data_IF_670159744060
#
_entry.id   IF_670159744060
#
_cell.length_a   1.000
_cell.length_b   1.000
_cell.length_c   1.000
_cell.angle_alpha   90.00
_cell.angle_beta   90.00
_cell.angle_gamma   90.00
#
_symmetry.space_group_name_H-M   'P 1'
#
loop_
_entity.id
_entity.type
_entity.pdbx_description
1 polymer ?
#
# COMPACT_ATOMS: atom_id res chain seq x y z
N UNK A 1 64.43 -22.63 -21.56
CA UNK A 1 63.83 -23.60 -21.20
C UNK A 1 62.88 -23.41 -19.78
N UNK A 2 63.62 -22.80 -18.98
CA UNK A 2 63.71 -22.69 -17.38
C UNK A 2 62.21 -21.84 -17.07
N UNK A 3 62.00 -20.89 -18.10
CA UNK A 3 60.99 -19.66 -18.15
C UNK A 3 59.76 -20.59 -18.41
N UNK A 4 59.49 -21.32 -19.11
CA UNK A 4 58.14 -22.57 -19.50
C UNK A 4 57.89 -23.21 -18.49
N UNK A 5 59.06 -23.42 -17.53
CA UNK A 5 58.30 -24.70 -15.77
C UNK A 5 58.00 -23.62 -15.15
N UNK A 6 58.58 -22.50 -15.05
CA UNK A 6 57.65 -21.34 -14.30
C UNK A 6 56.33 -21.03 -14.59
N UNK A 7 56.16 -20.88 -15.38
CA UNK A 7 54.60 -20.56 -16.20
C UNK A 7 53.60 -21.68 -16.10
N UNK A 8 54.34 -22.76 -16.17
CA UNK A 8 53.56 -24.67 -15.83
C UNK A 8 53.32 -24.12 -14.43
N UNK A 9 54.19 -24.54 -13.60
CA UNK A 9 54.27 -24.06 -11.85
C UNK A 9 53.33 -23.08 -11.48
N UNK A 10 53.42 -21.77 -12.09
CA UNK A 10 52.65 -20.86 -11.93
C UNK A 10 50.77 -21.09 -11.95
N UNK A 11 50.47 -21.58 -13.35
CA UNK A 11 49.06 -22.52 -13.64
C UNK A 11 49.10 -23.56 -12.93
N UNK A 12 50.07 -24.01 -12.48
CA UNK A 12 49.95 -25.61 -11.43
C UNK A 12 49.26 -25.04 -9.56
N UNK A 13 49.84 -23.43 -9.57
CA UNK A 13 48.74 -23.02 -8.52
C UNK A 13 47.28 -23.10 -8.87
N UNK A 14 47.06 -23.57 -9.77
CA UNK A 14 45.08 -23.65 -9.70
C UNK A 14 44.81 -24.09 -8.10
N UNK A 15 44.92 -22.68 -7.86
CA UNK A 15 44.09 -22.93 -6.39
C UNK A 15 42.93 -24.30 -6.20
N UNK A 16 43.51 -25.07 -5.90
CA UNK A 16 42.45 -26.58 -5.66
C UNK A 16 42.53 -25.83 -4.62
N UNK A 17 40.71 -25.26 -4.49
CA UNK A 17 39.85 -25.19 -3.54
C UNK A 17 40.17 -26.59 -2.98
N UNK A 18 39.92 -27.18 -2.22
CA UNK A 18 39.64 -28.41 -1.55
C UNK A 18 38.42 -28.18 -1.01
N UNK A 19 37.84 -29.74 -1.86
CA UNK A 19 36.43 -29.32 -1.48
C UNK A 19 36.25 -29.21 -0.12
N UNK A 20 36.49 -29.77 1.14
CA UNK A 20 36.95 -29.09 2.21
C UNK A 20 36.84 -27.34 2.79
N UNK A 21 37.22 -26.77 1.78
CA UNK A 21 37.14 -24.93 2.03
C UNK A 21 35.47 -24.97 1.30
N UNK A 22 35.30 -25.76 0.35
CA UNK A 22 34.01 -25.37 -0.31
C UNK A 22 32.98 -25.37 0.37
N UNK A 23 32.71 -26.88 1.42
CA UNK A 23 31.95 -27.03 2.01
C UNK A 23 31.69 -26.49 3.09
N UNK A 24 32.94 -25.86 3.84
CA UNK A 24 33.10 -24.60 4.71
C UNK A 24 32.62 -23.21 4.25
N UNK A 25 32.92 -23.28 3.02
CA UNK A 25 32.09 -21.64 2.71
C UNK A 25 30.77 -21.77 2.35
N UNK A 26 29.87 -22.76 1.90
CA UNK A 26 28.42 -23.46 1.50
C UNK A 26 28.27 -23.23 2.96
N UNK A 27 28.39 -23.95 3.98
CA UNK A 27 28.24 -24.03 5.50
C UNK A 27 28.14 -22.39 5.85
N UNK A 28 28.96 -21.47 5.60
CA UNK A 28 29.24 -20.46 6.02
C UNK A 28 27.60 -19.70 5.10
N UNK A 29 27.35 -19.73 4.12
CA UNK A 29 26.43 -19.10 3.40
C UNK A 29 24.90 -19.38 3.58
N UNK A 30 25.08 -20.90 4.07
CA UNK A 30 23.76 -21.43 4.46
C UNK A 30 23.41 -21.26 6.05
N UNK A 31 24.27 -20.81 7.11
CA UNK A 31 24.52 -20.04 8.02
C UNK A 31 23.91 -18.80 8.33
N UNK A 32 24.11 -17.42 7.12
CA UNK A 32 24.26 -16.70 6.88
C UNK A 32 22.48 -16.46 6.56
N UNK A 33 21.99 -16.86 5.64
CA UNK A 33 20.37 -17.25 4.80
C UNK A 33 19.99 -17.50 6.27
N UNK A 34 20.11 -18.89 7.20
CA UNK A 34 19.67 -19.17 8.54
C UNK A 34 19.38 -18.06 9.51
N UNK A 35 20.15 -16.93 9.19
CA UNK A 35 20.06 -16.08 10.10
C UNK A 35 19.05 -14.87 9.77
N UNK A 36 19.67 -14.61 8.30
CA UNK A 36 18.38 -13.55 7.91
C UNK A 36 17.29 -14.21 7.75
N UNK A 37 16.99 -15.22 7.46
CA UNK A 37 15.80 -15.45 8.11
C UNK A 37 14.96 -15.42 8.94
N UNK A 38 15.85 -15.91 10.17
CA UNK A 38 15.54 -15.51 11.37
C UNK A 38 14.92 -14.07 11.94
N UNK A 39 15.62 -13.13 11.37
CA UNK A 39 15.99 -11.70 11.57
C UNK A 39 14.56 -11.04 10.63
N UNK A 40 14.10 -11.67 9.61
CA UNK A 40 13.23 -11.24 8.99
C UNK A 40 12.14 -11.59 9.57
N UNK A 41 11.66 -13.12 10.24
CA UNK A 41 10.65 -13.23 11.14
C UNK A 41 10.39 -12.64 11.96
N UNK A 42 11.46 -12.12 13.21
CA UNK A 42 11.52 -10.99 14.06
C UNK A 42 10.98 -9.64 13.66
N UNK A 43 11.14 -9.23 12.56
CA UNK A 43 10.71 -7.94 12.28
C UNK A 43 9.06 -8.20 11.55
N UNK A 44 8.90 -9.39 10.72
CA UNK A 44 7.30 -9.56 10.83
C UNK A 44 6.46 -9.55 11.43
N UNK A 45 7.07 -9.49 13.05
CA UNK A 45 5.97 -9.46 14.07
C UNK A 45 5.80 -8.69 14.75
N UNK A 46 6.38 -7.65 14.02
CA UNK A 46 5.70 -5.72 14.50
C UNK A 46 5.02 -5.50 13.45
N UNK A 47 3.85 -6.24 12.63
CA UNK A 47 3.05 -5.80 12.19
C UNK A 47 1.68 -5.25 13.18
N UNK A 48 2.03 -4.08 13.64
CA UNK A 48 1.11 -3.74 14.69
C UNK A 48 -0.46 -4.61 14.83
N UNK A 49 -1.06 -5.26 15.41
CA UNK A 49 -2.02 -5.60 15.73
C UNK A 49 -3.23 -4.81 15.73
N UNK A 50 -3.80 -4.60 14.79
CA UNK A 50 -5.18 -3.53 14.53
C UNK A 50 -5.84 -4.34 15.50
N UNK A 51 -6.09 -3.48 16.79
CA UNK A 51 -7.42 -3.50 17.82
C UNK A 51 -8.56 -3.88 17.37
N UNK A 52 -9.08 -2.85 16.20
CA UNK A 52 -10.68 -3.06 15.67
C UNK A 52 -10.17 -2.64 13.50
N UNK A 53 -10.40 -3.56 13.31
CA UNK A 53 -10.75 -3.73 11.85
C UNK A 53 -11.24 -1.97 11.48
N UNK A 54 -12.48 -1.79 11.81
CA UNK A 54 -13.32 -0.63 12.23
C UNK A 54 -13.58 -0.70 13.34
N UNK A 55 -12.87 1.33 14.04
CA UNK A 55 -14.04 1.25 15.19
C UNK A 55 -15.70 1.29 15.37
N UNK A 56 -15.35 0.54 16.73
CA UNK A 56 -17.34 0.92 17.14
C UNK A 56 -18.15 1.97 16.71
N UNK A 57 -17.15 2.77 16.82
CA UNK A 57 -18.04 4.16 16.58
C UNK A 57 -18.60 4.80 15.01
N UNK A 58 -17.82 3.74 14.04
CA UNK A 58 -18.10 3.78 12.74
C UNK A 58 -19.27 2.35 12.22
N UNK A 59 -19.53 1.25 13.37
CA UNK A 59 -20.14 0.49 12.90
C UNK A 59 -21.35 1.30 12.51
N UNK A 60 -22.43 2.44 12.97
CA UNK A 60 -23.83 2.80 12.33
C UNK A 60 -23.32 3.95 11.06
N UNK A 61 -22.65 3.41 10.57
CA UNK A 61 -21.64 4.41 9.31
C UNK A 61 -23.19 4.78 8.69
N UNK A 62 -23.97 3.57 7.79
CA UNK A 62 -25.21 2.93 7.42
C UNK A 62 -26.52 3.66 7.91
N UNK A 63 -26.56 3.69 8.87
CA UNK A 63 -27.60 4.24 9.86
C UNK A 63 -27.75 5.43 10.27
N UNK A 64 -26.47 6.38 10.36
CA UNK A 64 -26.11 7.53 11.40
C UNK A 64 -26.77 8.45 10.09
N UNK A 65 -27.50 9.43 10.43
CA UNK A 65 -27.94 10.42 9.74
C UNK A 65 -27.55 11.60 9.19
N UNK A 66 -25.49 11.56 9.34
CA UNK A 66 -24.78 11.79 9.19
C UNK A 66 -24.33 11.78 7.43
N UNK A 67 -24.14 10.34 7.64
CA UNK A 67 -23.42 9.74 6.32
C UNK A 67 -24.62 9.81 5.44
N UNK A 68 -25.87 9.12 6.04
CA UNK A 68 -27.28 9.31 4.97
C UNK A 68 -27.92 10.51 4.43
N UNK A 69 -27.59 11.24 5.08
CA UNK A 69 -27.83 12.62 4.99
C UNK A 69 -27.11 13.38 4.08
N UNK A 70 -25.95 13.35 3.82
CA UNK A 70 -24.66 13.68 3.11
C UNK A 70 -24.90 13.03 1.91
N UNK A 71 -25.14 11.99 1.75
CA UNK A 71 -25.02 11.12 0.45
C UNK A 71 -26.50 11.08 0.01
N UNK A 72 -27.55 11.49 0.70
CA UNK A 72 -29.09 12.05 0.31
C UNK A 72 -29.27 13.25 -0.10
N UNK A 73 -28.58 13.59 0.36
CA UNK A 73 -28.26 15.76 0.00
C UNK A 73 -27.52 15.69 -1.19
N UNK A 74 -26.76 15.03 -1.55
CA UNK A 74 -25.58 15.25 -2.32
C UNK A 74 -26.44 14.57 -3.82
N UNK A 75 -27.06 13.26 -3.93
CA UNK A 75 -27.86 12.42 -5.02
C UNK A 75 -29.12 12.67 -5.01
N UNK A 76 -30.03 13.61 -4.31
CA UNK A 76 -31.38 13.99 -4.72
C UNK A 76 -31.58 15.52 -4.48
N UNK A 77 -30.57 15.94 -3.93
CA UNK A 77 -31.32 17.87 -3.57
C UNK A 77 -30.56 18.27 -4.85
N UNK A 78 -29.57 17.75 -5.73
CA UNK A 78 -29.09 18.62 -6.96
C UNK A 78 -29.98 19.23 -7.33
N UNK A 79 -31.22 18.26 -7.22
CA UNK A 79 -32.78 18.96 -8.05
C UNK A 79 -33.62 19.32 -7.19
N UNK A 80 -33.39 19.83 -5.99
CA UNK A 80 -34.85 20.14 -5.36
C UNK A 80 -34.58 21.10 -4.79
N UNK A 81 -32.92 21.12 -4.10
CA UNK A 81 -32.62 22.76 -3.04
C UNK A 81 -31.23 22.70 -3.53
N UNK A 82 -31.33 23.68 -5.09
CA UNK A 82 -29.95 24.27 -5.06
C UNK A 82 -29.26 25.37 -4.70
N UNK A 83 -30.61 25.93 -3.55
CA UNK A 83 -29.39 27.20 -2.67
C UNK A 83 -28.92 26.60 -1.57
N UNK A 84 -29.52 25.34 -1.32
CA UNK A 84 -28.97 24.46 0.10
C UNK A 84 -27.38 23.75 -0.37
N UNK A 85 -27.43 23.25 -1.10
CA UNK A 85 -26.41 22.77 -1.89
C UNK A 85 -25.34 23.60 -2.24
N UNK A 86 -25.69 24.67 -2.48
CA UNK A 86 -24.57 25.80 -3.07
C UNK A 86 -23.79 26.17 -1.41
N UNK A 87 -24.93 26.69 -0.81
CA UNK A 87 -24.13 26.92 0.75
C UNK A 87 -23.23 26.03 1.29
N UNK A 88 -23.23 24.56 1.21
CA UNK A 88 -22.77 23.39 1.86
C UNK A 88 -21.27 23.41 1.06
N UNK A 89 -21.78 23.04 -0.55
CA UNK A 89 -20.33 23.10 -1.30
C UNK A 89 -19.77 24.33 -2.05
N UNK A 90 -20.42 25.17 -2.14
CA UNK A 90 -20.15 26.59 -2.60
C UNK A 90 -19.66 26.82 -3.87
N UNK A 91 -20.78 25.50 -4.24
CA UNK A 91 -20.23 25.43 -6.19
C UNK A 91 -21.87 25.54 -6.67
N UNK A 92 -21.78 25.67 -7.99
CA UNK A 92 -23.32 25.18 -8.77
C UNK A 92 -23.30 23.38 -8.71
N UNK A 93 -24.25 22.84 -8.85
CA UNK A 93 -24.18 21.96 -9.21
C UNK A 93 -23.62 21.08 -10.79
N UNK A 94 -23.40 21.69 -11.57
CA UNK A 94 -22.83 21.43 -12.74
C UNK A 94 -20.65 21.42 -12.40
N UNK A 95 -20.83 22.53 -11.38
CA UNK A 95 -19.49 22.53 -11.67
C UNK A 95 -18.68 21.54 -10.49
N UNK A 96 -19.65 21.36 -9.53
CA UNK A 96 -19.21 19.83 -8.81
C UNK A 96 -19.67 18.85 -9.31
N UNK A 97 -20.25 18.44 -10.31
CA UNK A 97 -19.91 16.92 -10.81
C UNK A 97 -19.16 16.98 -11.94
N UNK A 98 -18.78 18.64 -13.08
CA UNK A 98 -17.54 18.51 -13.49
C UNK A 98 -16.12 17.98 -12.86
N UNK A 99 -16.21 18.91 -11.63
CA UNK A 99 -14.78 18.39 -10.63
C UNK A 99 -15.11 16.99 -10.28
N UNK A 100 -16.05 16.60 -10.19
CA UNK A 100 -16.24 14.94 -9.47
C UNK A 100 -15.52 14.02 -10.87
N UNK A 101 -15.80 14.47 -11.74
CA UNK A 101 -15.77 13.40 -13.38
C UNK A 101 -14.38 13.83 -13.25
N UNK A 102 -13.84 14.65 -13.11
CA UNK A 102 -12.14 15.35 -13.32
C UNK A 102 -11.50 14.17 -12.41
N UNK A 103 -11.72 14.12 -11.27
CA UNK A 103 -11.14 13.62 -9.51
C UNK A 103 -11.89 12.09 -9.62
N UNK A 104 -12.23 11.87 -10.40
CA UNK A 104 -13.16 9.86 -10.24
C UNK A 104 -12.17 9.33 -10.80
N UNK A 105 -11.07 9.31 -11.32
CA UNK A 105 -10.27 8.29 -11.66
C UNK A 105 -9.19 8.23 -10.28
N UNK A 106 -8.91 9.44 -9.50
CA UNK A 106 -7.87 9.34 -8.63
C UNK A 106 -8.63 9.33 -7.25
N UNK A 107 -10.05 9.16 -7.23
CA UNK A 107 -10.48 9.14 -5.98
C UNK A 107 -11.70 7.51 -5.87
N UNK A 108 -11.84 7.36 -6.96
CA UNK A 108 -12.32 5.49 -7.45
C UNK A 108 -11.43 5.21 -6.52
N UNK A 109 -11.72 4.39 -5.25
CA UNK A 109 -10.63 3.53 -4.14
C UNK A 109 -11.75 1.95 -4.43
N UNK A 110 -10.66 0.96 -4.89
CA UNK A 110 -11.16 -0.38 -4.53
C UNK A 110 -10.05 -0.97 -3.54
N UNK A 111 -11.60 -1.17 -2.52
CA UNK A 111 -10.61 -2.09 -1.38
C UNK A 111 -11.83 -3.28 -1.23
N UNK A 112 -11.33 -3.93 0.05
CA UNK A 112 -12.32 -4.92 0.65
C UNK A 112 -13.25 -4.21 1.30
N UNK A 113 -13.21 -3.26 2.05
CA UNK A 113 -14.33 -2.14 2.28
C UNK A 113 -15.03 -1.79 1.37
N UNK A 114 -16.41 -1.56 1.86
CA UNK A 114 -17.10 -0.53 0.90
C UNK A 114 -16.88 0.62 0.86
N UNK A 115 -16.29 1.10 -0.29
CA UNK A 115 -15.49 2.44 -0.02
C UNK A 115 -16.68 3.64 -0.31
N UNK A 116 -16.20 5.11 0.27
CA UNK A 116 -17.37 6.05 -0.18
C UNK A 116 -17.25 6.77 -1.17
N UNK A 117 -18.44 6.98 -2.03
CA UNK A 117 -18.94 7.42 -3.21
C UNK A 117 -18.25 8.83 -3.26
N UNK A 118 -17.29 8.72 -4.92
CA UNK A 118 -16.44 9.73 -5.04
C UNK A 118 -17.26 11.26 -4.88
N UNK A 119 -18.63 11.40 -4.74
CA UNK A 119 -19.44 12.95 -4.29
C UNK A 119 -19.46 13.03 -3.14
N UNK A 120 -19.24 12.39 -2.37
CA UNK A 120 -19.22 12.46 -1.04
C UNK A 120 -17.85 12.56 -0.74
N UNK A 121 -16.87 11.98 -0.95
CA UNK A 121 -15.70 12.40 -0.64
C UNK A 121 -15.13 13.51 -0.88
N UNK A 122 -15.48 13.93 -2.37
CA UNK A 122 -15.36 15.42 -2.51
C UNK A 122 -16.19 16.36 -1.80
N UNK A 123 -17.54 16.16 -1.90
CA UNK A 123 -18.01 16.63 -0.60
C UNK A 123 -17.32 17.19 0.78
N UNK A 124 -16.72 16.27 1.09
CA UNK A 124 -16.23 16.15 2.68
C UNK A 124 -14.93 16.86 2.64
N UNK A 125 -14.04 17.27 1.43
CA UNK A 125 -12.75 17.70 1.44
C UNK A 125 -13.01 19.18 0.97
N UNK A 126 -14.42 19.75 0.49
CA UNK A 126 -14.93 21.15 0.44
C UNK A 126 -15.43 21.92 1.59
N UNK A 127 -15.92 20.70 2.78
CA UNK A 127 -16.82 21.32 3.96
C UNK A 127 -15.61 21.76 4.73
#
# INVERSE_FOLDING_TARGET
MLLFLHIVSFNACRIKIDEDFLTVLIGIQCWNLMLMLLLAKMHSKERRIRRWWVRPINYPRETQGIFWNHSYRLCNQQVIDYEEFFDYTRMDVQQFNYICDLVRPYLSKRSIRTPLSVELRMAITLE
#
